data_IF_106157348752
#
_entry.id   IF_106157348752
#
_cell.length_a   1.000
_cell.length_b   1.000
_cell.length_c   1.000
_cell.angle_alpha   90.00
_cell.angle_beta   90.00
_cell.angle_gamma   90.00
#
_symmetry.space_group_name_H-M   'P 1'
#
loop_
_entity.id
_entity.type
_entity.pdbx_description
1 polymer ?
#
# COMPACT_ATOMS: atom_id res chain seq x y z
N UNK A 1 0.52 -34.68 -28.22
CA UNK A 1 0.78 -33.47 -27.63
C UNK A 1 -0.30 -32.65 -27.24
N UNK A 2 -1.35 -32.63 -26.20
CA UNK A 2 -2.00 -31.56 -26.26
C UNK A 2 -1.27 -30.49 -25.35
N UNK A 3 -1.36 -29.16 -26.00
CA UNK A 3 -0.73 -27.81 -25.57
C UNK A 3 -1.66 -27.46 -24.20
N UNK A 4 -1.16 -27.69 -23.02
CA UNK A 4 -1.77 -26.80 -22.13
C UNK A 4 -1.99 -25.69 -22.39
N UNK A 5 -2.99 -25.23 -22.34
CA UNK A 5 -3.03 -23.61 -22.20
C UNK A 5 -3.63 -23.39 -21.24
N UNK A 6 -2.58 -23.13 -20.13
CA UNK A 6 -2.68 -22.34 -18.64
C UNK A 6 -3.73 -21.12 -18.89
N UNK A 7 -4.85 -21.46 -18.30
CA UNK A 7 -5.42 -20.09 -18.12
C UNK A 7 -4.84 -19.59 -17.61
N UNK A 8 -4.94 -18.48 -18.20
CA UNK A 8 -3.59 -17.10 -17.15
C UNK A 8 -5.72 -16.55 -16.38
N UNK A 9 -5.87 -16.69 -15.23
CA UNK A 9 -6.65 -16.28 -14.29
C UNK A 9 -6.32 -14.51 -14.62
N UNK A 10 -6.62 -14.18 -15.09
CA UNK A 10 -7.02 -12.41 -15.24
C UNK A 10 -7.74 -12.26 -13.64
N UNK A 11 -7.09 -12.59 -12.92
CA UNK A 11 -7.74 -12.04 -11.46
C UNK A 11 -7.30 -10.61 -11.52
N UNK A 12 -8.72 -10.09 -11.81
CA UNK A 12 -8.83 -8.42 -11.97
C UNK A 12 -8.15 -7.95 -10.76
N UNK A 13 -7.24 -7.17 -11.04
CA UNK A 13 -6.83 -6.36 -10.29
C UNK A 13 -7.73 -5.43 -9.83
N UNK A 14 -7.90 -5.32 -8.42
CA UNK A 14 -8.72 -4.31 -7.37
C UNK A 14 -8.06 -3.21 -7.14
N UNK A 15 -8.26 -1.65 -7.16
CA UNK A 15 -7.43 -0.69 -6.61
C UNK A 15 -7.54 -0.30 -5.26
N UNK A 16 -6.74 -0.41 -4.14
CA UNK A 16 -6.94 -0.40 -3.45
C UNK A 16 -6.40 1.18 -2.50
N UNK A 17 -6.95 2.12 -2.27
CA UNK A 17 -6.55 3.30 -1.43
C UNK A 17 -5.81 2.61 0.10
N UNK A 18 -3.74 2.81 0.13
CA UNK A 18 -3.19 2.16 1.25
C UNK A 18 -3.10 3.67 2.36
N UNK A 19 -3.53 3.78 3.29
CA UNK A 19 -2.88 5.13 3.83
C UNK A 19 -2.00 4.42 5.35
N UNK A 20 -1.12 4.84 5.68
CA UNK A 20 0.29 4.54 6.23
C UNK A 20 0.07 5.88 7.35
N UNK A 21 -0.13 5.25 8.50
CA UNK A 21 0.34 5.93 9.28
C UNK A 21 1.65 6.33 9.78
N UNK A 22 2.48 8.11 9.55
CA UNK A 22 3.54 8.47 10.25
C UNK A 22 3.72 8.96 11.79
N UNK A 23 4.52 8.52 12.02
CA UNK A 23 5.40 9.25 13.49
C UNK A 23 5.35 10.65 13.61
N UNK A 24 5.35 11.64 12.72
CA UNK A 24 4.79 12.41 12.63
C UNK A 24 3.21 12.71 12.08
N UNK A 25 3.22 14.71 12.24
CA UNK A 25 1.52 14.79 12.17
C UNK A 25 1.17 14.32 10.72
N UNK A 26 1.55 13.07 9.98
CA UNK A 26 0.85 13.09 8.55
C UNK A 26 0.55 11.78 7.97
N UNK A 27 0.01 11.29 7.16
CA UNK A 27 -0.19 9.99 6.64
C UNK A 27 0.26 10.15 5.12
N UNK A 28 1.18 8.63 5.11
CA UNK A 28 1.54 8.30 3.53
C UNK A 28 0.30 7.29 2.88
N UNK A 29 -0.36 8.33 2.12
CA UNK A 29 -1.88 8.09 0.91
C UNK A 29 -0.80 7.41 -0.49
N UNK A 30 -1.53 6.42 -0.50
CA UNK A 30 -0.93 6.03 -1.85
C UNK A 30 -2.61 5.12 -2.68
N UNK A 31 -2.43 4.71 -3.58
CA UNK A 31 -3.36 4.02 -4.73
C UNK A 31 -2.82 2.78 -5.10
N UNK A 32 -2.62 1.39 -4.93
CA UNK A 32 -2.03 0.15 -5.28
C UNK A 32 -2.88 -0.23 -6.41
N UNK A 33 -2.42 -0.98 -7.17
CA UNK A 33 -3.69 -1.84 -7.66
C UNK A 33 -3.11 -3.29 -7.60
N UNK A 34 -3.99 -4.10 -6.66
CA UNK A 34 -3.49 -5.29 -6.30
C UNK A 34 -4.62 -6.26 -6.06
N UNK A 35 -4.44 -7.79 -6.17
CA UNK A 35 -5.40 -8.77 -5.92
C UNK A 35 -6.08 -8.71 -4.36
N UNK A 36 -5.58 -8.62 -3.42
CA UNK A 36 -5.10 -8.83 -1.79
C UNK A 36 -5.53 -7.76 -1.05
N UNK A 37 -5.73 -7.18 -0.07
CA UNK A 37 -5.49 -6.00 0.58
C UNK A 37 -3.75 -6.09 1.21
N UNK A 38 -3.38 -6.84 1.39
CA UNK A 38 -1.72 -7.74 1.96
C UNK A 38 -1.05 -7.20 0.72
N UNK A 39 -1.27 -7.57 -0.68
CA UNK A 39 -0.39 -7.24 -1.54
C UNK A 39 -0.61 -5.87 -1.83
N UNK A 40 -1.58 -4.89 -1.52
CA UNK A 40 -1.78 -3.31 -1.84
C UNK A 40 -0.70 -3.05 -0.96
N UNK A 41 -0.82 -3.65 0.67
CA UNK A 41 0.02 -3.10 1.81
C UNK A 41 1.71 -3.03 0.96
N UNK A 42 1.89 -4.72 1.04
CA UNK A 42 3.48 -4.92 0.21
C UNK A 42 3.96 -3.41 -0.67
N UNK A 43 2.90 -3.25 -1.67
CA UNK A 43 3.70 -2.88 -2.81
C UNK A 43 3.51 -1.11 -2.55
N UNK A 44 2.65 -0.62 -1.40
CA UNK A 44 2.95 0.37 -0.64
C UNK A 44 4.04 0.45 0.09
N UNK A 45 4.18 -0.57 0.90
CA UNK A 45 5.56 -0.06 1.67
C UNK A 45 6.93 0.12 0.84
N UNK A 46 6.97 -0.92 -0.30
CA UNK A 46 7.85 -0.67 -1.29
C UNK A 46 8.04 0.63 -1.86
N UNK A 47 6.75 1.53 -1.82
CA UNK A 47 7.38 2.60 -2.65
C UNK A 47 7.28 3.81 -1.90
N UNK A 48 6.86 2.99 -0.29
CA UNK A 48 7.18 4.45 0.83
C UNK A 48 8.97 3.86 0.99
N UNK A 49 9.23 2.49 1.06
CA UNK A 49 11.27 2.53 0.38
C UNK A 49 11.73 2.93 -0.43
N UNK A 50 10.96 2.73 -1.24
CA UNK A 50 11.81 3.21 -2.52
C UNK A 50 11.57 4.85 -3.06
N UNK A 51 11.26 5.26 -2.42
CA UNK A 51 10.67 6.81 -1.92
C UNK A 51 10.20 7.87 -3.07
N UNK A 52 9.53 6.32 -3.85
CA UNK A 52 8.05 6.88 -4.99
C UNK A 52 7.34 7.94 -4.60
N UNK A 53 7.39 8.88 -4.13
CA UNK A 53 6.53 9.82 -3.97
C UNK A 53 6.22 10.51 -4.82
N UNK A 54 4.77 11.02 -5.08
CA UNK A 54 4.25 11.82 -6.41
C UNK A 54 4.90 13.11 -6.13
N UNK A 55 5.23 14.11 -6.12
CA UNK A 55 6.30 15.23 -5.70
C UNK A 55 4.90 16.38 -5.75
N UNK A 56 3.87 16.24 -6.32
CA UNK A 56 2.83 17.17 -6.67
C UNK A 56 2.06 16.94 -5.49
N UNK A 57 1.82 16.53 -4.46
CA UNK A 57 1.37 16.16 -3.20
C UNK A 57 1.73 16.77 -2.12
N UNK A 58 3.08 17.22 -2.09
CA UNK A 58 4.38 17.25 -1.21
C UNK A 58 4.15 18.20 -0.52
N UNK A 59 3.17 18.14 0.68
CA UNK A 59 3.26 19.56 2.16
C UNK A 59 4.92 19.12 2.65
N UNK A 60 5.74 20.05 2.94
CA UNK A 60 7.65 19.96 3.19
C UNK A 60 7.49 18.97 4.23
N UNK A 61 7.13 17.68 4.39
CA UNK A 61 7.35 16.24 5.40
C UNK A 61 9.06 16.15 5.43
N UNK A 62 9.65 16.16 5.88
CA UNK A 62 11.10 15.07 5.81
C UNK A 62 11.25 14.04 5.80
N UNK A 63 10.25 13.32 4.06
CA UNK A 63 10.25 12.31 4.23
C UNK A 63 11.59 10.81 4.74
N UNK A 64 12.79 11.63 4.87
CA UNK A 64 14.10 10.52 4.91
C UNK A 64 13.83 10.43 6.83
N UNK A 65 13.07 11.43 7.39
CA UNK A 65 13.17 11.13 8.69
C UNK A 65 11.48 11.08 9.20
N UNK A 66 10.56 10.64 8.15
CA UNK A 66 9.26 9.64 8.11
C UNK A 66 9.59 8.55 8.51
N UNK A 67 9.23 8.28 9.74
CA UNK A 67 9.24 6.61 10.10
C UNK A 67 7.43 6.19 10.13
N UNK A 68 7.33 5.01 9.72
CA UNK A 68 5.91 4.55 9.94
C UNK A 68 5.68 4.60 11.02
N UNK A 69 4.49 5.07 11.72
CA UNK A 69 4.23 4.49 12.95
C UNK A 69 3.17 3.40 12.75
N UNK A 70 3.22 2.10 12.18
CA UNK A 70 2.61 1.04 11.99
C UNK A 70 3.13 0.00 12.64
N UNK A 71 2.27 -1.24 12.71
CA UNK A 71 2.18 -2.95 12.78
C UNK A 71 2.21 -4.09 11.92
N UNK A 72 3.40 -3.56 11.66
CA UNK A 72 3.03 -4.95 10.35
C UNK A 72 3.38 -5.67 10.55
N UNK A 73 3.54 -6.27 11.93
CA UNK A 73 3.09 -7.62 12.53
C UNK A 73 2.40 -7.82 12.38
N UNK A 74 1.03 -7.18 13.26
CA UNK A 74 -0.75 -6.92 13.38
C UNK A 74 -0.94 -7.14 12.13
N UNK A 75 -2.44 -7.96 12.58
CA UNK A 75 -3.33 -8.29 11.90
C UNK A 75 -3.57 -6.23 11.13
N UNK A 76 -3.55 -6.57 9.74
CA UNK A 76 -3.92 -5.16 9.17
C UNK A 76 -5.50 -5.01 9.12
N UNK A 77 -6.42 -6.04 9.81
CA UNK A 77 -7.58 -5.50 9.82
C UNK A 77 -7.93 -4.81 11.30
N UNK A 78 -6.93 -4.76 12.70
CA UNK A 78 -6.62 -4.58 13.68
C UNK A 78 -6.43 -2.97 13.79
N UNK A 79 -7.54 -2.70 14.79
CA UNK A 79 -7.97 -0.89 14.57
C UNK A 79 -6.49 0.10 15.68
N UNK A 80 -6.28 0.56 15.43
CA UNK A 80 -4.72 0.91 16.07
C UNK A 80 -3.65 0.53 15.47
N UNK A 81 -3.19 -0.47 14.32
CA UNK A 81 -2.13 -0.42 13.70
C UNK A 81 -1.60 0.28 12.54
N UNK A 82 -1.84 1.41 12.82
CA UNK A 82 -1.88 2.34 11.91
C UNK A 82 -1.70 2.46 10.29
N UNK A 83 -2.41 1.20 9.78
CA UNK A 83 -2.72 1.23 8.28
C UNK A 83 -4.17 1.00 8.02
N UNK A 84 -4.22 1.77 6.80
CA UNK A 84 -5.97 1.48 6.64
C UNK A 84 -5.64 1.46 4.88
N UNK A 85 -6.40 0.44 4.66
CA UNK A 85 -7.19 -0.17 3.41
C UNK A 85 -8.50 0.10 2.72
N UNK A 86 -8.49 0.19 2.32
CA UNK A 86 -9.87 0.77 1.45
C UNK A 86 -9.88 0.25 -0.35
N UNK A 87 -10.88 -0.67 -0.60
CA UNK A 87 -10.82 -0.88 -1.54
C UNK A 87 -11.49 0.12 -3.18
N UNK A 88 -10.85 0.69 -3.41
CA UNK A 88 -11.57 1.81 -4.56
C UNK A 88 -12.70 1.28 -5.38
N UNK A 89 -13.67 1.37 -5.71
CA UNK A 89 -14.73 0.88 -6.60
C UNK A 89 -14.70 1.36 -8.31
#
# INVERSE_FOLDING_TARGET
>A
MPKLFSKKNKKFLKKYKVSLALKVPGNFDVEISAKTKKEALNKALEKYYNEEFDEDKITDIDWSNSELDINEKGNIDNIGNGIFIEEVK
#
